data_IF_063489827546
#
_entry.id   IF_063489827546
#
_cell.length_a   1.000
_cell.length_b   1.000
_cell.length_c   1.000
_cell.angle_alpha   90.00
_cell.angle_beta   90.00
_cell.angle_gamma   90.00
#
_symmetry.space_group_name_H-M   'P 1'
#
loop_
_entity.id
_entity.type
_entity.pdbx_description
1 polymer ?
#
# COMPACT_ATOMS: atom_id res chain seq x y z
N UNK A 1 4.86 16.59 29.26
CA UNK A 1 3.94 17.79 29.36
C UNK A 1 3.56 17.57 28.21
N UNK A 2 1.92 17.15 28.63
CA UNK A 2 1.10 17.12 27.05
C UNK A 2 0.05 18.69 27.04
N UNK A 3 -0.09 19.10 25.48
CA UNK A 3 -1.03 20.00 25.69
C UNK A 3 -2.05 19.55 25.55
N UNK A 4 -3.16 20.32 26.33
CA UNK A 4 -4.87 19.88 26.12
C UNK A 4 -5.71 21.02 26.15
N UNK A 5 -6.76 21.18 25.48
CA UNK A 5 -7.74 22.12 25.46
C UNK A 5 -9.38 22.27 25.22
N UNK A 6 -9.95 22.79 26.31
CA UNK A 6 -11.45 21.98 25.72
C UNK A 6 -12.18 23.34 25.39
N UNK A 7 -12.95 22.91 24.55
CA UNK A 7 -13.84 23.89 23.65
C UNK A 7 -15.20 23.94 23.42
N UNK A 8 -16.22 24.67 24.50
CA UNK A 8 -17.42 24.61 24.33
C UNK A 8 -17.60 25.38 22.71
N UNK A 9 -18.76 24.84 22.42
CA UNK A 9 -19.24 25.93 21.47
C UNK A 9 -20.64 25.66 20.86
N UNK A 10 -21.45 27.23 21.55
CA UNK A 10 -22.67 27.51 21.11
C UNK A 10 -23.24 27.93 19.69
N UNK A 11 -23.66 27.09 19.47
CA UNK A 11 -24.25 27.84 17.64
C UNK A 11 -25.24 28.36 17.60
N UNK A 12 -25.89 28.79 18.95
CA UNK A 12 -27.35 29.52 18.29
C UNK A 12 -26.76 31.03 19.02
N UNK A 13 -25.67 31.49 19.76
CA UNK A 13 -25.23 32.84 19.77
C UNK A 13 -23.96 32.98 18.80
N UNK A 14 -23.54 31.59 18.46
CA UNK A 14 -22.03 31.93 17.27
C UNK A 14 -20.59 32.23 18.29
N UNK A 15 -21.36 31.27 19.56
CA UNK A 15 -19.51 31.24 20.87
C UNK A 15 -19.30 30.44 21.09
N UNK A 16 -18.36 30.80 20.94
CA UNK A 16 -16.75 29.79 21.09
C UNK A 16 -16.09 29.78 22.71
N UNK A 17 -16.17 29.03 23.51
CA UNK A 17 -15.70 28.97 25.35
C UNK A 17 -14.21 28.04 25.06
N UNK A 18 -13.40 28.66 25.32
CA UNK A 18 -11.82 27.50 25.30
C UNK A 18 -11.62 27.56 27.16
N UNK A 19 -11.16 26.64 27.48
CA UNK A 19 -10.56 26.44 29.07
C UNK A 19 -8.97 27.25 29.14
N UNK A 20 -8.47 26.85 28.36
CA UNK A 20 -7.62 27.89 28.56
C UNK A 20 -7.55 29.33 27.51
N UNK A 21 -8.03 30.33 27.91
CA UNK A 21 -7.85 31.39 27.39
C UNK A 21 -6.79 31.69 25.77
N UNK A 22 -7.19 32.09 24.50
CA UNK A 22 -6.92 32.51 23.19
C UNK A 22 -7.23 33.46 22.82
N UNK A 23 -6.99 34.53 22.17
CA UNK A 23 -7.09 35.49 21.25
C UNK A 23 -7.52 35.00 20.46
N UNK A 24 -9.11 35.92 19.83
CA UNK A 24 -8.64 35.76 18.26
C UNK A 24 -7.56 36.05 17.60
N UNK A 25 -6.85 36.72 17.83
CA UNK A 25 -5.83 37.04 17.03
C UNK A 25 -4.61 36.03 17.23
N UNK A 26 -4.20 35.65 18.10
CA UNK A 26 -3.39 34.47 17.91
C UNK A 26 -3.09 33.72 17.30
N UNK A 27 -1.44 33.58 16.54
CA UNK A 27 -1.62 32.76 15.64
C UNK A 27 -1.33 31.30 16.13
N UNK A 28 -1.60 30.36 15.79
CA UNK A 28 -1.54 28.86 15.85
C UNK A 28 -2.51 28.17 16.73
N UNK A 29 -2.99 27.42 17.01
CA UNK A 29 -4.18 26.51 17.54
C UNK A 29 -3.73 25.59 18.35
N UNK A 30 -2.57 24.53 18.03
CA UNK A 30 -2.31 23.56 19.25
C UNK A 30 -1.40 24.10 20.19
N UNK A 31 -0.02 25.22 19.48
CA UNK A 31 0.85 26.06 20.71
C UNK A 31 0.58 26.34 21.55
N UNK A 32 -0.85 27.02 21.71
CA UNK A 32 -1.37 27.60 23.20
C UNK A 32 -2.08 26.86 23.93
N UNK A 33 -2.34 25.37 23.55
CA UNK A 33 -3.01 24.48 24.54
C UNK A 33 -2.26 24.93 26.12
N UNK A 34 -2.87 24.61 26.87
CA UNK A 34 -2.81 24.74 28.43
C UNK A 34 -2.27 22.77 28.76
N UNK A 35 -0.97 23.52 29.92
CA UNK A 35 0.22 22.31 30.30
C UNK A 35 -0.57 21.61 30.75
N UNK A 36 -0.88 20.15 30.50
CA UNK A 36 -1.44 19.06 31.71
C UNK A 36 -0.16 18.23 32.47
N UNK A 37 0.37 18.71 33.19
CA UNK A 37 1.16 18.13 33.96
C UNK A 37 0.44 16.55 34.33
N UNK A 38 1.45 15.69 34.90
CA UNK A 38 1.23 14.47 35.87
C UNK A 38 0.93 13.35 34.89
N UNK A 39 0.64 13.10 33.90
CA UNK A 39 0.30 11.75 33.07
C UNK A 39 2.22 11.11 33.22
N UNK A 40 2.05 10.46 33.56
CA UNK A 40 3.30 9.49 34.14
C UNK A 40 2.99 7.84 33.64
N UNK A 41 3.59 7.23 33.40
CA UNK A 41 3.74 5.79 33.76
C UNK A 41 2.33 5.11 32.39
N UNK A 42 2.23 5.80 31.30
CA UNK A 42 1.42 5.10 30.16
C UNK A 42 2.01 3.89 29.77
N UNK A 43 1.46 3.01 29.77
CA UNK A 43 1.57 1.80 28.87
C UNK A 43 1.77 2.00 27.63
N UNK A 44 2.24 2.30 26.66
CA UNK A 44 2.35 1.99 25.41
C UNK A 44 1.73 0.86 24.86
N UNK A 45 0.61 0.66 24.45
CA UNK A 45 0.27 -0.40 24.17
C UNK A 45 0.47 -1.00 22.73
N UNK A 46 1.79 -1.98 22.49
CA UNK A 46 2.45 -2.96 21.23
C UNK A 46 0.90 -2.66 20.25
N UNK A 47 0.88 -2.41 19.77
CA UNK A 47 0.00 -2.53 18.17
C UNK A 47 0.49 -3.87 17.61
N UNK A 48 -0.05 -4.82 17.77
CA UNK A 48 0.22 -6.29 16.34
C UNK A 48 -0.88 -6.34 16.28
N UNK A 49 -0.82 -6.36 15.03
CA UNK A 49 -1.89 -6.78 13.57
C UNK A 49 -1.59 -8.05 12.90
N UNK A 50 -2.13 -9.04 13.27
CA UNK A 50 -2.03 -10.42 12.06
C UNK A 50 -2.82 -10.72 11.25
N UNK A 51 -2.75 -11.22 9.97
CA UNK A 51 -3.79 -10.82 9.21
C UNK A 51 -3.30 -12.33 8.18
N UNK A 52 -3.57 -13.75 8.65
CA UNK A 52 -3.56 -14.88 8.39
C UNK A 52 -4.48 -14.86 6.84
N UNK A 53 -3.88 -15.64 5.90
CA UNK A 53 -5.62 -15.73 4.50
C UNK A 53 -4.66 -17.39 3.68
N UNK A 54 -5.71 -17.53 3.11
CA UNK A 54 -5.83 -18.99 2.51
C UNK A 54 -6.54 -18.62 0.85
N UNK A 55 -5.77 -18.59 0.02
CA UNK A 55 -6.68 -18.70 -0.94
C UNK A 55 -6.88 -19.92 -1.60
N UNK A 56 -7.66 -20.29 -2.51
CA UNK A 56 -8.22 -21.12 -3.47
C UNK A 56 -8.35 -20.57 -4.74
N UNK A 57 -7.64 -21.14 -6.14
CA UNK A 57 -8.13 -20.50 -7.38
C UNK A 57 -8.55 -21.31 -8.00
N UNK A 58 -9.17 -21.63 -9.36
CA UNK A 58 -9.77 -22.49 -10.39
C UNK A 58 -9.86 -21.95 -11.29
N UNK A 59 -8.79 -22.42 -12.76
CA UNK A 59 -8.66 -21.35 -13.81
C UNK A 59 -8.90 -22.34 -14.72
N UNK A 60 -9.95 -22.06 -15.59
CA UNK A 60 -10.27 -23.05 -16.74
C UNK A 60 -10.06 -22.46 -18.11
N UNK A 61 -8.97 -23.71 -19.23
CA UNK A 61 -8.77 -22.82 -20.38
C UNK A 61 -8.85 -23.64 -21.74
N UNK A 62 -8.58 -22.96 -22.45
CA UNK A 62 -8.94 -24.45 -24.02
C UNK A 62 -7.71 -25.54 -23.65
N UNK A 63 -8.35 -26.88 -23.78
CA UNK A 63 -7.11 -27.62 -23.74
C UNK A 63 -5.87 -27.51 -24.92
N UNK A 64 -5.31 -27.99 -25.19
CA UNK A 64 -3.74 -28.03 -26.11
C UNK A 64 -3.54 -29.56 -26.40
N UNK A 65 -3.66 -30.36 -27.22
CA UNK A 65 -3.84 -31.56 -27.57
C UNK A 65 -2.69 -32.10 -27.37
N UNK A 66 -1.35 -32.70 -26.40
CA UNK A 66 -0.38 -33.11 -26.36
C UNK A 66 0.25 -32.23 -25.06
N UNK A 67 0.30 -31.12 -24.81
CA UNK A 67 0.86 -30.14 -23.72
C UNK A 67 0.20 -30.56 -22.41
N UNK A 68 1.36 -31.28 -21.24
CA UNK A 68 0.91 -31.25 -20.22
C UNK A 68 0.49 -30.73 -19.21
N UNK A 69 0.68 -29.05 -19.97
CA UNK A 69 1.04 -27.96 -18.84
C UNK A 69 -0.70 -27.21 -19.16
N UNK A 70 -1.09 -27.49 -20.32
CA UNK A 70 -2.19 -26.93 -20.60
C UNK A 70 -3.47 -27.86 -20.68
N UNK A 71 -3.86 -28.49 -19.59
CA UNK A 71 -5.31 -29.32 -19.66
C UNK A 71 -6.14 -29.15 -19.71
N UNK A 72 -6.71 -27.57 -20.06
CA UNK A 72 -7.65 -27.32 -19.72
C UNK A 72 -8.38 -26.67 -18.00
N UNK A 73 -7.57 -27.11 -17.55
CA UNK A 73 -8.09 -26.70 -16.01
C UNK A 73 -6.62 -26.62 -14.76
N UNK A 74 -6.38 -25.31 -14.44
CA UNK A 74 -5.57 -25.37 -13.48
C UNK A 74 -6.11 -25.03 -11.95
N UNK A 75 -5.74 -25.40 -10.84
CA UNK A 75 -6.24 -25.54 -9.64
C UNK A 75 -4.77 -24.92 -8.46
N UNK A 76 -5.05 -24.48 -8.22
CA UNK A 76 -3.85 -23.49 -7.35
C UNK A 76 -4.67 -23.16 -5.67
N UNK A 77 -3.63 -23.55 -4.86
CA UNK A 77 -3.42 -23.29 -3.48
C UNK A 77 -2.24 -22.52 -3.16
N UNK A 78 -2.57 -21.15 -2.47
CA UNK A 78 -2.06 -20.47 -1.64
C UNK A 78 -2.08 -19.72 -0.60
N UNK A 79 -1.22 -19.60 0.50
CA UNK A 79 -1.64 -19.45 1.84
C UNK A 79 -0.67 -18.19 1.98
N UNK A 80 -0.63 -17.19 3.16
CA UNK A 80 -0.23 -16.07 3.16
C UNK A 80 0.06 -15.28 4.22
N UNK A 81 0.48 -14.46 5.17
CA UNK A 81 0.16 -13.80 6.34
C UNK A 81 0.79 -12.05 6.09
N UNK A 82 -0.20 -11.55 5.86
CA UNK A 82 0.48 -9.96 6.67
C UNK A 82 0.53 -9.63 8.16
N UNK A 83 0.71 -8.76 8.07
CA UNK A 83 0.74 -7.96 9.83
C UNK A 83 1.69 -6.67 10.11
N UNK A 84 1.22 -6.30 10.74
CA UNK A 84 1.76 -4.79 11.37
C UNK A 84 1.84 -4.89 12.65
N UNK A 85 3.06 -4.41 13.42
CA UNK A 85 3.65 -4.25 14.66
C UNK A 85 4.30 -2.84 14.64
N UNK A 86 4.18 -1.90 15.81
CA UNK A 86 4.33 -0.87 16.21
C UNK A 86 5.47 -1.20 17.07
N UNK A 87 6.93 -0.87 16.46
CA UNK A 87 8.18 -1.25 16.90
C UNK A 87 8.09 0.47 18.31
N UNK A 88 7.72 1.47 17.83
CA UNK A 88 7.36 2.26 19.08
C UNK A 88 6.39 3.26 18.69
N UNK A 89 6.54 3.69 19.97
CA UNK A 89 5.13 5.04 19.49
C UNK A 89 4.39 5.99 18.34
N UNK A 90 6.04 6.23 17.44
CA UNK A 90 6.13 6.86 16.47
C UNK A 90 6.81 5.91 14.78
N UNK A 91 6.77 4.69 15.24
CA UNK A 91 7.12 3.44 13.84
C UNK A 91 6.41 2.20 13.94
N UNK A 92 6.13 2.03 13.02
CA UNK A 92 5.72 0.77 12.45
C UNK A 92 6.57 -0.25 11.98
N UNK A 93 6.00 -1.30 11.82
CA UNK A 93 6.49 -2.31 10.73
C UNK A 93 5.91 -3.06 10.52
N UNK A 94 5.37 -2.62 8.73
CA UNK A 94 4.97 -3.56 8.29
C UNK A 94 5.18 -4.83 7.43
N UNK A 95 4.82 -6.01 7.10
CA UNK A 95 5.15 -7.54 6.52
C UNK A 95 4.25 -8.07 5.83
N UNK A 96 4.86 -8.48 4.90
CA UNK A 96 4.22 -9.73 4.47
C UNK A 96 4.87 -11.21 3.92
N UNK A 97 4.20 -12.47 4.18
CA UNK A 97 4.71 -13.69 3.72
C UNK A 97 3.88 -14.18 3.07
N UNK A 98 4.41 -14.37 1.73
CA UNK A 98 3.79 -15.11 0.03
C UNK A 98 2.62 -14.16 -0.20
N UNK A 99 2.55 -12.85 -0.30
CA UNK A 99 1.41 -11.79 -0.84
C UNK A 99 0.57 -12.28 -1.80
N UNK A 100 -0.01 -12.13 -1.89
CA UNK A 100 -1.40 -12.29 -3.09
C UNK A 100 -1.46 -11.55 -4.20
N UNK A 101 -0.55 -11.63 -5.21
CA UNK A 101 -0.42 -10.58 -6.24
C UNK A 101 -1.65 -10.98 -7.61
N UNK A 102 -2.59 -11.93 -7.59
CA UNK A 102 -3.69 -12.38 -7.98
C UNK A 102 -5.11 -12.03 -7.98
N UNK A 103 -5.18 -11.11 -6.79
CA UNK A 103 -6.66 -10.80 -6.14
C UNK A 103 -6.24 -9.00 -7.16
N UNK A 104 -5.37 -8.56 -7.84
CA UNK A 104 -5.32 -7.07 -8.11
C UNK A 104 -6.41 -7.10 -9.92
N UNK A 105 -7.36 -5.93 -9.30
CA UNK A 105 -8.17 -6.21 -10.88
C UNK A 105 -7.03 -5.97 -11.94
N UNK A 106 -7.57 -6.29 -13.25
CA UNK A 106 -6.51 -5.84 -14.72
C UNK A 106 -6.63 -4.98 -14.50
N UNK A 107 -5.36 -4.28 -14.72
CA UNK A 107 -5.07 -2.96 -15.48
C UNK A 107 -6.10 -2.63 -16.44
N UNK A 108 -6.45 -1.60 -16.96
CA UNK A 108 -7.22 -0.76 -18.08
C UNK A 108 -6.11 -1.02 -19.02
N UNK A 109 -6.91 -1.68 -19.84
CA UNK A 109 -5.43 -1.65 -21.19
C UNK A 109 -5.27 0.28 -21.17
N UNK A 110 -4.31 0.37 -21.72
CA UNK A 110 -3.62 1.68 -21.97
C UNK A 110 -2.50 1.82 -23.32
N UNK A 111 -3.17 2.45 -24.06
CA UNK A 111 -2.64 2.53 -25.39
C UNK A 111 -1.25 3.80 -25.39
N UNK A 112 -0.64 3.08 -24.69
CA UNK A 112 0.34 4.64 -25.04
C UNK A 112 1.27 4.43 -26.31
N UNK A 113 0.94 5.60 -27.03
CA UNK A 113 1.32 6.13 -28.39
C UNK A 113 2.81 6.98 -28.24
N UNK A 114 3.64 6.84 -27.67
CA UNK A 114 4.43 7.91 -26.22
C UNK A 114 5.27 6.76 -25.92
N UNK A 115 6.86 7.40 -26.26
CA UNK A 115 8.08 6.11 -25.63
C UNK A 115 7.75 5.81 -24.13
N UNK A 116 7.26 6.48 -23.22
CA UNK A 116 7.42 6.87 -21.98
C UNK A 116 6.43 5.38 -21.53
N UNK A 117 6.65 4.85 -19.86
CA UNK A 117 6.19 3.89 -19.09
C UNK A 117 4.85 4.63 -18.58
N UNK A 118 3.91 3.85 -18.62
CA UNK A 118 2.15 4.26 -18.27
C UNK A 118 2.77 3.76 -16.58
N UNK A 119 1.92 4.64 -15.67
CA UNK A 119 2.10 4.21 -14.32
C UNK A 119 0.59 4.24 -14.02
N UNK A 120 0.42 2.70 -13.41
CA UNK A 120 -0.99 2.71 -12.62
C UNK A 120 -1.09 2.73 -11.08
N UNK A 121 -2.38 2.80 -10.87
CA UNK A 121 -2.58 2.79 -9.32
C UNK A 121 -2.20 2.11 -8.76
N UNK A 122 -1.32 1.59 -7.53
CA UNK A 122 -1.36 0.18 -6.80
C UNK A 122 -2.33 0.36 -6.16
N UNK A 123 -3.00 -1.21 -5.96
CA UNK A 123 -4.18 -1.86 -5.34
C UNK A 123 -3.93 -2.38 -4.35
N UNK A 124 -2.94 -3.36 -3.82
CA UNK A 124 -2.52 -4.35 -3.27
C UNK A 124 -2.51 -3.93 -1.67
N UNK A 125 -2.78 -4.47 -0.32
CA UNK A 125 -2.90 -3.67 0.49
C UNK A 125 -1.26 -3.14 1.15
N UNK A 126 -0.58 -4.41 0.81
CA UNK A 126 0.49 -3.92 1.55
C UNK A 126 1.73 -3.11 0.82
N UNK A 127 1.15 -2.06 -0.70
CA UNK A 127 2.08 -1.38 -1.15
C UNK A 127 0.75 -0.14 -1.14
N UNK A 128 -0.44 -0.17 -0.89
CA UNK A 128 -0.84 0.86 -0.98
C UNK A 128 -1.21 1.58 0.66
N UNK A 129 -0.81 0.77 1.57
CA UNK A 129 -0.98 1.46 2.83
C UNK A 129 0.65 2.26 2.78
N UNK A 130 0.23 3.24 3.55
CA UNK A 130 0.85 4.46 4.38
C UNK A 130 2.00 4.90 3.05
N UNK A 131 1.45 4.65 1.81
CA UNK A 131 1.73 5.24 0.19
C UNK A 131 2.22 6.17 0.25
N UNK A 132 1.55 7.49 1.29
CA UNK A 132 1.61 8.71 1.31
C UNK A 132 3.03 9.45 1.74
N UNK A 133 3.73 8.43 2.88
CA UNK A 133 4.92 8.95 3.36
C UNK A 133 5.72 8.57 1.95
N UNK A 134 5.96 8.27 1.03
CA UNK A 134 6.57 7.77 -0.13
C UNK A 134 6.12 8.57 -0.93
N UNK A 135 5.10 9.56 -1.22
CA UNK A 135 5.19 10.32 -2.04
C UNK A 135 5.38 11.90 -1.73
N UNK A 136 5.91 11.84 -2.80
CA UNK A 136 7.49 13.33 -2.35
C UNK A 136 6.90 14.07 -3.65
N UNK A 137 6.54 15.65 -3.69
CA UNK A 137 6.27 15.92 -4.23
C UNK A 137 7.82 16.93 -4.58
N UNK A 138 8.93 16.64 -5.17
CA UNK A 138 10.76 17.20 -5.33
C UNK A 138 10.00 18.10 -6.25
N UNK A 139 9.73 17.59 -7.38
CA UNK A 139 9.22 18.73 -8.74
C UNK A 139 7.65 19.61 -8.41
N UNK A 140 7.62 20.34 -8.19
CA UNK A 140 6.80 21.22 -8.00
C UNK A 140 5.92 21.61 -9.71
N UNK A 141 6.25 21.18 -10.68
CA UNK A 141 5.13 21.34 -11.55
C UNK A 141 3.90 22.26 -11.80
N UNK A 142 4.44 23.46 -12.03
CA UNK A 142 2.82 24.34 -12.34
C UNK A 142 1.96 23.77 -13.74
N UNK A 143 2.76 22.60 -14.37
CA UNK A 143 1.89 22.20 -15.42
C UNK A 143 0.70 21.22 -15.51
N UNK A 144 0.69 20.63 -14.20
CA UNK A 144 -0.37 19.61 -14.05
C UNK A 144 -0.44 18.52 -14.90
N UNK A 145 -0.67 16.78 -14.63
CA UNK A 145 -0.94 15.87 -14.92
C UNK A 145 0.08 14.63 -14.51
N UNK A 146 0.33 13.58 -14.85
CA UNK A 146 1.10 12.14 -14.90
C UNK A 146 2.61 12.82 -14.88
N UNK A 147 3.03 13.90 -14.97
CA UNK A 147 4.47 14.45 -14.65
C UNK A 147 5.01 14.79 -13.63
N UNK A 148 3.77 15.01 -12.79
CA UNK A 148 4.08 16.28 -11.29
C UNK A 148 3.98 14.90 -10.09
N UNK A 149 4.20 13.63 -10.38
CA UNK A 149 4.39 12.47 -9.44
C UNK A 149 5.89 12.32 -9.37
N UNK A 150 6.84 12.68 -8.79
CA UNK A 150 8.28 11.71 -7.74
C UNK A 150 7.45 10.70 -7.59
N UNK A 151 7.10 9.75 -7.97
CA UNK A 151 7.07 8.05 -7.62
C UNK A 151 8.32 7.56 -7.78
N UNK A 152 9.25 8.08 -6.44
CA UNK A 152 10.22 7.49 -5.54
C UNK A 152 10.37 5.93 -5.52
N UNK A 153 9.27 5.36 -5.82
CA UNK A 153 8.80 3.66 -5.50
C UNK A 153 7.78 3.81 -6.60
N UNK A 154 8.28 2.81 -7.33
CA UNK A 154 6.59 2.21 -8.62
C UNK A 154 6.61 0.66 -8.13
N UNK A 155 5.84 0.75 -6.93
CA UNK A 155 5.71 -0.88 -6.36
C UNK A 155 5.20 -1.78 -7.48
N UNK A 156 4.47 -1.70 -8.52
CA UNK A 156 3.62 -2.79 -9.63
C UNK A 156 5.23 -3.07 -10.52
N UNK A 157 6.17 -2.84 -10.44
CA UNK A 157 7.45 -3.63 -10.57
C UNK A 157 7.42 -4.87 -10.11
N UNK A 158 6.93 -4.88 -8.89
CA UNK A 158 7.61 -6.10 -7.95
C UNK A 158 6.05 -7.02 -8.29
N UNK A 159 6.73 -8.44 -8.52
CA UNK A 159 5.81 -9.23 -9.50
C UNK A 159 4.92 -9.17 -10.35
N UNK A 160 5.76 -8.67 -11.35
CA UNK A 160 5.20 -8.21 -13.07
C UNK A 160 5.23 -9.45 -13.61
N UNK A 161 5.37 -9.48 -14.81
CA UNK A 161 5.49 -10.91 -15.72
C UNK A 161 7.18 -11.04 -15.72
N UNK A 162 7.91 -11.93 -15.94
CA UNK A 162 9.03 -12.72 -16.06
C UNK A 162 9.66 -11.70 -17.49
N UNK A 163 11.03 -11.10 -17.12
CA UNK A 163 11.62 -10.51 -18.28
C UNK A 163 11.95 -10.96 -19.34
N UNK A 164 11.83 -12.47 -19.14
CA UNK A 164 12.37 -13.06 -20.40
C UNK A 164 11.34 -14.18 -20.37
N UNK A 165 10.88 -14.26 -22.17
CA UNK A 165 9.77 -15.22 -22.52
C UNK A 165 10.60 -16.35 -22.99
N UNK A 166 10.36 -17.54 -22.69
CA UNK A 166 10.20 -19.08 -23.39
C UNK A 166 9.65 -19.32 -24.61
N UNK A 167 9.87 -19.29 -25.80
CA UNK A 167 8.44 -19.71 -27.23
C UNK A 167 9.17 -21.26 -26.63
N UNK A 168 7.23 -21.97 -26.55
CA UNK A 168 7.50 -22.89 -26.70
C UNK A 168 7.33 -23.12 -28.26
N UNK A 169 8.14 -24.45 -28.95
CA UNK A 169 7.42 -25.09 -30.50
C UNK A 169 7.11 -25.88 -30.45
N UNK A 170 6.01 -26.24 -30.93
CA UNK A 170 5.18 -27.32 -31.20
C UNK A 170 5.86 -28.22 -32.13
N UNK A 171 6.37 -27.77 -32.69
CA UNK A 171 6.88 -28.66 -34.10
C UNK A 171 7.97 -29.37 -33.39
N UNK A 172 8.73 -28.87 -32.78
CA UNK A 172 10.26 -29.91 -32.18
C UNK A 172 9.42 -30.40 -30.85
N UNK A 173 8.29 -30.34 -30.42
CA UNK A 173 7.96 -31.58 -28.86
C UNK A 173 8.38 -30.59 -27.66
N UNK A 174 8.75 -29.30 -27.35
CA UNK A 174 9.00 -29.16 -26.34
C UNK A 174 7.89 -27.72 -25.73
N UNK A 175 7.02 -28.37 -24.43
CA UNK A 175 6.04 -27.56 -24.05
C UNK A 175 6.67 -26.98 -22.82
N UNK A 176 6.02 -25.45 -22.51
CA UNK A 176 6.82 -24.47 -21.31
C UNK A 176 5.81 -24.20 -20.08
N UNK A 177 5.96 -24.54 -19.15
CA UNK A 177 5.47 -23.87 -18.16
C UNK A 177 6.36 -22.91 -17.40
N UNK A 178 5.84 -21.82 -17.83
CA UNK A 178 6.29 -20.54 -17.21
C UNK A 178 5.17 -19.56 -16.01
N UNK A 179 5.54 -18.97 -14.79
CA UNK A 179 4.45 -18.09 -14.33
C UNK A 179 4.36 -16.99 -15.06
N UNK A 180 2.62 -17.02 -14.96
CA UNK A 180 2.32 -15.48 -15.74
C UNK A 180 3.10 -14.65 -14.90
N UNK A 181 3.16 -14.24 -13.42
CA UNK A 181 3.70 -13.40 -12.59
C UNK A 181 5.06 -13.77 -11.99
N UNK A 182 5.67 -12.99 -11.33
CA UNK A 182 7.04 -13.19 -10.63
C UNK A 182 6.16 -13.17 -9.53
N UNK A 183 6.49 -14.29 -8.21
CA UNK A 183 6.05 -14.27 -6.50
C UNK A 183 7.35 -13.75 -6.24
N UNK A 184 7.13 -12.92 -5.00
CA UNK A 184 7.70 -12.92 -4.06
C UNK A 184 7.53 -13.39 -3.01
N UNK A 185 8.38 -13.67 -2.40
CA UNK A 185 8.60 -14.89 -0.77
C UNK A 185 7.99 -13.92 0.49
N UNK A 186 8.24 -12.54 0.42
CA UNK A 186 7.56 -11.90 1.57
C UNK A 186 8.39 -10.11 1.37
N UNK A 187 7.48 -9.39 2.33
CA UNK A 187 8.14 -7.97 1.92
C UNK A 187 8.17 -7.27 3.23
N UNK A 188 8.87 -6.52 3.55
CA UNK A 188 8.52 -5.52 5.05
C UNK A 188 9.28 -4.02 4.87
N UNK A 189 8.26 -3.36 5.43
CA UNK A 189 8.72 -1.75 5.25
C UNK A 189 8.35 -1.26 7.03
N UNK A 190 9.37 -0.51 7.09
CA UNK A 190 9.64 0.71 8.34
C UNK A 190 8.98 1.92 8.07
N UNK A 191 7.68 2.41 8.38
CA UNK A 191 7.53 3.27 8.52
C UNK A 191 7.09 4.16 9.76
N UNK A 192 7.46 5.69 9.92
CA UNK A 192 7.45 6.76 10.55
C UNK A 192 7.36 7.37 10.94
N UNK A 193 6.53 8.98 11.65
CA UNK A 193 7.11 9.84 11.77
C UNK A 193 7.54 10.84 12.89
N UNK A 194 8.57 11.50 12.57
CA UNK A 194 9.11 12.51 13.23
C UNK A 194 8.17 13.52 13.64
#
# INVERSE_FOLDING_TARGET
VWGIQSTRRDFRMDERDTWQPMRRTDAGWVSRFGELHGIKDLQPQKQLEIQPYVLGQVSTFKAEEGNPFATGKDTRLSAGVDGRIGVTNDLTLDFTINPDFGQVEADPGALNLNGFQVFFSERRPFFVENRNIFEYQLTGSDAGGNYDSDLLFYSRRIGGAPHRYISSDSDIGYYVDQPQNTTILGAAKFSGKT
#
